data_IF_345974979593
#
_entry.id   IF_345974979593
#
_cell.length_a   1.000
_cell.length_b   1.000
_cell.length_c   1.000
_cell.angle_alpha   90.00
_cell.angle_beta   90.00
_cell.angle_gamma   90.00
#
_symmetry.space_group_name_H-M   'P 1'
#
loop_
_entity.id
_entity.type
_entity.pdbx_description
1 polymer ?
#
# COMPACT_ATOMS: atom_id res chain seq x y z
N UNK A 1 -14.84 69.11 32.55
CA UNK A 1 -14.11 68.70 31.37
C UNK A 1 -12.63 68.22 31.62
N UNK A 2 -11.79 67.33 31.77
CA UNK A 2 -10.29 67.58 32.39
C UNK A 2 -9.34 68.13 30.99
N UNK A 3 -8.79 69.17 31.51
CA UNK A 3 -8.05 69.48 30.48
C UNK A 3 -6.95 68.58 29.86
N UNK A 4 -7.27 68.11 28.73
CA UNK A 4 -5.83 67.42 27.77
C UNK A 4 -4.91 68.09 28.08
N UNK A 5 -4.08 67.34 28.21
CA UNK A 5 -2.24 68.19 28.08
C UNK A 5 -2.11 68.65 26.50
N UNK A 6 -1.18 69.90 26.70
CA UNK A 6 -0.98 70.93 25.66
C UNK A 6 -0.58 70.17 24.49
N UNK A 7 0.54 68.55 24.46
CA UNK A 7 0.93 67.89 24.03
C UNK A 7 0.11 67.06 23.11
N UNK A 8 -0.75 66.64 24.11
CA UNK A 8 -1.52 65.63 23.53
C UNK A 8 -2.96 66.48 22.11
N UNK A 9 -2.99 67.87 23.01
CA UNK A 9 -3.92 68.70 22.00
C UNK A 9 -3.39 68.99 21.36
N UNK A 10 -1.91 69.41 20.73
CA UNK A 10 -1.25 69.46 19.55
C UNK A 10 -0.74 68.58 18.74
N UNK A 11 -0.80 67.15 19.45
CA UNK A 11 -0.31 65.93 18.49
C UNK A 11 -1.78 65.96 17.82
N UNK A 12 -3.53 66.24 18.80
CA UNK A 12 -4.64 66.04 18.03
C UNK A 12 -4.74 67.12 16.96
N UNK A 13 -4.42 68.32 17.08
CA UNK A 13 -4.72 68.97 15.99
C UNK A 13 -3.80 68.61 14.99
N UNK A 14 -2.47 68.24 14.58
CA UNK A 14 -1.46 68.42 13.92
C UNK A 14 -1.92 66.86 12.90
N UNK A 15 -2.57 65.84 13.61
CA UNK A 15 -3.04 64.76 13.34
C UNK A 15 -4.30 64.86 12.27
N UNK A 16 -5.26 65.61 12.76
CA UNK A 16 -6.37 65.90 12.16
C UNK A 16 -6.42 66.98 11.01
N UNK A 17 -5.28 67.42 10.98
CA UNK A 17 -4.35 68.49 10.02
C UNK A 17 -3.84 68.09 9.00
N UNK A 18 -2.78 66.97 9.54
CA UNK A 18 -1.87 66.79 8.09
C UNK A 18 -2.68 65.17 7.70
N UNK A 19 -3.15 64.41 8.09
CA UNK A 19 -4.09 63.23 7.78
C UNK A 19 -5.22 63.09 6.54
N UNK A 20 -6.39 64.12 7.27
CA UNK A 20 -7.00 64.41 6.49
C UNK A 20 -7.48 65.88 6.32
N UNK A 21 -7.34 66.25 5.08
CA UNK A 21 -8.11 67.23 4.49
C UNK A 21 -9.10 68.25 5.19
N UNK A 22 -9.72 68.96 5.24
CA UNK A 22 -10.39 69.30 5.65
C UNK A 22 -11.51 70.55 5.57
N UNK A 23 -12.81 70.62 4.72
CA UNK A 23 -13.29 71.78 4.88
C UNK A 23 -14.37 72.12 5.43
N UNK A 24 -14.78 73.73 5.03
CA UNK A 24 -15.64 73.52 5.93
C UNK A 24 -16.71 74.54 5.31
N UNK A 25 -18.42 74.77 5.63
CA UNK A 25 -19.46 75.67 4.90
C UNK A 25 -19.60 76.14 5.96
N UNK A 26 -20.04 77.38 6.61
CA UNK A 26 -21.37 78.18 7.53
C UNK A 26 -22.20 78.84 6.73
N UNK A 27 -23.62 77.91 7.14
CA UNK A 27 -24.69 78.60 6.62
C UNK A 27 -25.84 79.18 7.63
N UNK A 28 -26.24 80.23 6.95
CA UNK A 28 -27.19 80.98 7.98
C UNK A 28 -28.73 80.09 8.60
N UNK A 29 -29.61 80.69 9.07
CA UNK A 29 -30.56 80.46 9.47
C UNK A 29 -31.56 80.35 8.07
N UNK A 30 -31.42 80.86 7.10
CA UNK A 30 -31.98 80.83 5.86
C UNK A 30 -31.61 79.97 4.81
N UNK A 31 -30.16 79.23 5.64
CA UNK A 31 -29.45 77.89 4.58
C UNK A 31 -28.44 78.51 3.45
N UNK A 32 -28.34 80.18 3.84
CA UNK A 32 -27.49 81.04 2.83
C UNK A 32 -26.23 80.43 3.38
N UNK A 33 -24.94 79.86 2.15
CA UNK A 33 -23.69 79.91 2.62
C UNK A 33 -23.33 81.23 2.85
N UNK A 34 -22.52 81.58 4.12
CA UNK A 34 -22.37 82.97 4.79
C UNK A 34 -20.66 82.51 4.83
N UNK A 35 -20.37 81.27 5.14
CA UNK A 35 -18.77 81.17 4.61
C UNK A 35 -18.18 80.01 4.30
N UNK A 36 -17.41 79.84 3.42
CA UNK A 36 -16.58 78.77 3.17
C UNK A 36 -14.95 78.92 3.27
N UNK A 37 -14.29 78.23 3.70
CA UNK A 37 -12.95 77.62 3.87
C UNK A 37 -12.46 76.14 4.10
N UNK A 38 -10.98 76.30 4.35
CA UNK A 38 -10.21 74.66 4.79
C UNK A 38 -9.71 74.64 2.86
N UNK A 39 -9.53 73.19 2.77
CA UNK A 39 -9.47 72.96 1.16
C UNK A 39 -10.92 72.57 0.28
N UNK A 40 -11.33 73.40 0.15
CA UNK A 40 -12.52 73.59 -0.59
C UNK A 40 -12.38 73.18 -2.18
N UNK A 41 -11.13 72.87 -2.73
CA UNK A 41 -10.57 72.62 -3.59
C UNK A 41 -10.56 70.91 -3.86
N UNK A 42 -9.91 70.43 -3.04
CA UNK A 42 -10.08 68.63 -2.85
C UNK A 42 -10.97 68.11 -2.43
N UNK A 43 -12.72 68.70 -2.43
CA UNK A 43 -13.52 68.72 -2.50
C UNK A 43 -14.62 68.51 -3.63
N UNK A 44 -14.22 69.38 -4.71
CA UNK A 44 -14.95 70.03 -5.31
C UNK A 44 -15.51 71.42 -5.35
N UNK A 45 -15.57 72.05 -4.02
CA UNK A 45 -16.43 72.67 -3.19
C UNK A 45 -16.18 74.04 -3.92
N UNK A 46 -15.06 74.58 -4.70
CA UNK A 46 -14.64 75.65 -5.11
C UNK A 46 -15.53 76.26 -5.76
N UNK A 47 -16.31 75.98 -6.45
CA UNK A 47 -17.33 76.87 -7.60
C UNK A 47 -18.48 77.48 -6.14
N UNK A 48 -18.27 77.03 -5.06
CA UNK A 48 -19.93 77.43 -4.28
C UNK A 48 -19.31 78.96 -3.83
N UNK A 49 -21.08 79.30 -4.11
CA UNK A 49 -20.59 80.97 -3.87
C UNK A 49 -21.48 80.74 -2.62
N UNK A 50 -20.94 82.10 -1.77
CA UNK A 50 -21.41 83.07 0.01
C UNK A 50 -22.53 83.90 -0.87
N UNK A 51 -23.97 83.60 -0.32
CA UNK A 51 -24.94 84.85 -0.32
C UNK A 51 -25.66 83.84 -1.48
N UNK A 52 -25.88 82.56 -1.29
CA UNK A 52 -26.81 81.59 -2.11
C UNK A 52 -27.32 80.42 -1.09
N UNK A 53 -28.23 79.82 -1.36
CA UNK A 53 -28.97 78.58 -0.86
C UNK A 53 -28.20 77.57 -1.07
N UNK A 54 -27.16 76.85 0.00
CA UNK A 54 -26.77 75.85 0.04
C UNK A 54 -27.47 74.81 -0.59
N UNK A 55 -28.77 74.64 -1.03
CA UNK A 55 -29.49 73.27 -1.72
C UNK A 55 -29.16 73.62 -2.70
N UNK A 56 -29.48 74.60 -3.51
CA UNK A 56 -29.13 75.10 -4.50
C UNK A 56 -27.85 74.64 -5.37
N UNK A 57 -26.70 74.18 -4.92
CA UNK A 57 -25.45 74.20 -4.98
C UNK A 57 -24.84 72.92 -4.27
N UNK A 58 -25.40 71.81 -3.54
CA UNK A 58 -25.17 70.86 -3.00
C UNK A 58 -26.91 70.46 -2.93
N UNK A 59 -27.11 69.31 -3.90
CA UNK A 59 -28.46 68.89 -4.03
C UNK A 59 -27.91 67.70 -2.97
N UNK A 60 -27.07 66.87 -2.46
CA UNK A 60 -27.24 66.18 -1.14
C UNK A 60 -28.00 66.68 0.03
N UNK A 61 -27.79 67.88 0.04
CA UNK A 61 -28.12 68.88 1.57
C UNK A 61 -29.83 69.36 1.46
N UNK A 62 -30.40 69.14 0.21
CA UNK A 62 -31.77 69.39 0.04
C UNK A 62 -33.06 68.72 1.23
N UNK A 63 -32.92 67.41 0.93
CA UNK A 63 -33.27 66.80 2.14
C UNK A 63 -32.94 66.59 3.15
N UNK A 64 -31.78 66.87 3.78
CA UNK A 64 -31.10 67.08 4.83
C UNK A 64 -31.21 68.29 6.41
N UNK A 65 -31.72 69.29 5.17
CA UNK A 65 -31.67 70.88 5.94
C UNK A 65 -33.25 71.45 5.82
N UNK A 66 -33.79 72.19 6.65
CA UNK A 66 -33.14 72.00 8.37
C UNK A 66 -32.41 70.69 9.23
N UNK A 67 -31.49 70.44 9.05
CA UNK A 67 -31.43 69.69 10.62
C UNK A 67 -32.14 69.72 11.88
N UNK A 68 -32.66 68.32 11.97
CA UNK A 68 -33.55 68.78 13.55
C UNK A 68 -32.94 68.71 14.22
N UNK A 69 -32.08 67.77 14.53
CA UNK A 69 -31.01 66.98 15.73
C UNK A 69 -29.31 68.20 15.02
N UNK A 70 -28.80 69.18 16.27
CA UNK A 70 -27.11 68.95 16.33
C UNK A 70 -26.61 68.37 17.50
N UNK A 71 -25.53 68.06 17.42
CA UNK A 71 -24.29 68.10 16.17
C UNK A 71 -24.97 66.18 15.45
N UNK A 72 -24.99 66.30 14.17
CA UNK A 72 -25.00 65.50 13.23
C UNK A 72 -23.83 65.02 12.53
N UNK A 73 -24.24 63.32 11.92
CA UNK A 73 -22.83 63.10 11.47
C UNK A 73 -23.46 62.11 10.50
N UNK A 74 -22.61 62.11 9.41
CA UNK A 74 -22.97 61.78 7.94
C UNK A 74 -21.21 60.90 7.39
N UNK A 75 -21.28 59.34 7.95
CA UNK A 75 -19.74 58.90 7.72
C UNK A 75 -19.70 58.63 5.48
N UNK A 76 -18.77 58.61 5.18
CA UNK A 76 -18.38 58.04 3.79
C UNK A 76 -19.51 58.48 3.05
N UNK A 77 -19.41 59.89 3.09
CA UNK A 77 -20.60 60.08 2.21
C UNK A 77 -19.79 60.90 0.51
N UNK A 78 -20.21 60.51 -0.76
CA UNK A 78 -19.42 60.61 -2.23
C UNK A 78 -19.58 62.02 -2.44
N UNK A 79 -18.66 62.88 -2.56
CA UNK A 79 -18.27 64.61 -2.64
C UNK A 79 -17.93 63.96 -4.60
N UNK A 80 -18.77 65.75 -5.43
CA UNK A 80 -18.51 66.00 -6.53
C UNK A 80 -16.76 65.97 -6.88
N UNK A 81 -16.64 64.76 -7.77
CA UNK A 81 -15.39 64.60 -7.88
C UNK A 81 -14.67 63.05 -7.21
N UNK A 82 -15.50 62.37 -7.15
CA UNK A 82 -15.00 61.09 -6.92
C UNK A 82 -14.55 60.29 -5.26
N UNK A 83 -14.29 62.08 -4.54
CA UNK A 83 -13.91 62.30 -3.31
C UNK A 83 -15.05 61.29 -2.16
N UNK A 84 -14.42 60.73 -0.84
CA UNK A 84 -15.44 60.97 0.31
C UNK A 84 -14.87 61.31 1.03
N UNK A 85 -16.07 61.63 1.72
CA UNK A 85 -15.85 62.53 3.12
C UNK A 85 -17.04 61.55 4.57
N UNK A 86 -16.59 62.19 5.71
CA UNK A 86 -17.01 62.19 6.78
C UNK A 86 -18.18 63.80 6.89
N UNK A 87 -18.79 63.99 6.85
CA UNK A 87 -19.76 65.49 6.78
C UNK A 87 -20.17 65.38 8.29
N UNK A 88 -19.90 66.30 9.16
CA UNK A 88 -20.57 66.53 10.45
C UNK A 88 -21.45 67.98 10.14
N UNK A 89 -22.02 68.39 11.05
CA UNK A 89 -22.77 69.33 11.49
C UNK A 89 -22.92 69.78 12.51
N UNK A 90 -22.49 71.16 13.19
CA UNK A 90 -22.78 71.39 14.60
C UNK A 90 -23.69 73.25 14.53
N UNK A 91 -24.18 73.21 15.09
CA UNK A 91 -25.23 74.53 15.32
C UNK A 91 -24.30 75.20 16.52
N UNK A 92 -24.35 76.70 15.81
CA UNK A 92 -24.00 78.09 16.39
C UNK A 92 -24.36 78.91 16.38
N UNK A 93 -25.08 79.35 17.76
CA UNK A 93 -25.91 80.88 17.55
C UNK A 93 -26.97 81.08 16.22
N UNK A 94 -27.79 79.93 15.89
CA UNK A 94 -28.45 80.07 14.71
C UNK A 94 -27.99 80.10 13.18
N UNK A 95 -26.36 79.59 13.25
CA UNK A 95 -26.47 78.91 12.03
C UNK A 95 -25.66 77.84 12.33
N UNK A 96 -25.14 77.23 10.95
CA UNK A 96 -24.79 76.01 10.71
C UNK A 96 -23.55 75.63 10.55
N UNK A 97 -22.44 74.80 11.05
CA UNK A 97 -21.20 74.59 9.97
C UNK A 97 -21.22 73.47 9.52
N UNK A 98 -21.07 73.20 8.34
CA UNK A 98 -20.37 71.81 7.81
C UNK A 98 -19.32 71.55 7.76
N UNK A 99 -18.63 70.46 8.50
CA UNK A 99 -17.25 70.25 8.39
C UNK A 99 -17.46 68.54 7.62
N UNK A 100 -16.42 68.59 6.40
CA UNK A 100 -16.04 67.46 5.37
C UNK A 100 -14.43 67.26 5.80
N UNK A 101 -14.53 66.03 6.30
CA UNK A 101 -12.89 65.13 6.46
C UNK A 101 -13.17 64.27 5.73
N UNK A 102 -11.57 64.09 5.31
CA UNK A 102 -11.38 63.09 3.88
C UNK A 102 -11.88 62.39 4.75
N UNK A 103 -12.11 60.88 3.53
CA UNK A 103 -12.39 59.56 4.08
C UNK A 103 -12.37 58.84 2.96
N UNK A 104 -11.64 59.11 1.99
CA UNK A 104 -11.25 58.68 0.95
C UNK A 104 -10.00 57.13 0.99
N UNK A 105 -9.19 57.88 1.69
CA UNK A 105 -7.56 56.75 2.12
C UNK A 105 -8.62 55.40 2.70
N UNK A 106 -9.71 56.06 4.10
CA UNK A 106 -10.44 54.88 4.70
C UNK A 106 -11.56 53.61 3.54
N UNK A 107 -11.72 54.65 3.13
CA UNK A 107 -12.56 54.04 1.88
C UNK A 107 -11.82 52.96 0.78
N UNK A 108 -10.89 53.27 0.62
CA UNK A 108 -9.48 52.99 -0.60
C UNK A 108 -9.43 51.70 0.58
N UNK A 109 -8.94 51.68 1.51
CA UNK A 109 -7.98 50.71 2.48
C UNK A 109 -9.71 49.37 2.09
N UNK A 110 -11.12 49.94 3.06
CA UNK A 110 -11.77 49.07 2.71
C UNK A 110 -12.34 48.08 1.73
N UNK A 111 -11.93 49.01 0.32
CA UNK A 111 -12.64 47.95 -0.82
C UNK A 111 -11.10 47.36 -0.53
N UNK A 112 -10.09 47.54 -0.42
CA UNK A 112 -8.57 46.90 -0.86
C UNK A 112 -9.03 45.48 -0.16
N UNK A 113 -9.47 45.28 1.39
CA UNK A 113 -9.39 44.53 2.53
C UNK A 113 -10.60 43.78 1.99
N UNK A 114 -11.61 44.10 1.38
CA UNK A 114 -12.77 43.62 0.44
C UNK A 114 -12.55 42.77 -0.27
N UNK A 115 -11.84 42.80 -1.35
CA UNK A 115 -10.95 42.32 -2.74
C UNK A 115 -9.97 40.80 -1.68
N UNK A 116 -8.91 41.44 -0.84
CA UNK A 116 -8.40 40.71 -0.28
C UNK A 116 -9.13 39.38 0.02
N UNK A 117 -10.04 39.85 1.38
CA UNK A 117 -10.85 38.36 1.42
C UNK A 117 -11.29 37.69 0.74
N UNK A 118 -12.32 38.18 -0.46
CA UNK A 118 -12.48 37.30 -1.51
C UNK A 118 -12.00 36.69 -1.90
N UNK A 119 -10.74 37.19 -2.25
CA UNK A 119 -9.29 36.18 -3.34
C UNK A 119 -8.97 35.11 -1.85
N UNK A 120 -9.01 35.30 -1.02
CA UNK A 120 -8.36 34.55 0.01
C UNK A 120 -9.22 33.51 0.04
N UNK A 121 -10.55 33.74 0.27
CA UNK A 121 -11.78 32.64 0.31
C UNK A 121 -11.76 31.67 -0.85
N UNK A 122 -12.05 32.60 -2.08
CA UNK A 122 -11.74 30.84 -3.47
C UNK A 122 -10.65 30.55 -3.47
N UNK A 123 -9.11 30.94 -2.69
CA UNK A 123 -7.70 29.70 -2.74
C UNK A 123 -8.27 29.00 -1.92
N UNK A 124 -8.81 29.16 -0.58
CA UNK A 124 -9.28 28.21 0.70
C UNK A 124 -9.88 27.21 0.12
N UNK A 125 -11.23 27.42 -0.87
CA UNK A 125 -11.91 27.07 -1.30
C UNK A 125 -11.44 25.91 -2.37
N UNK A 126 -10.09 26.31 -3.22
CA UNK A 126 -9.65 25.63 -3.98
C UNK A 126 -8.44 24.50 -3.47
N UNK A 127 -7.85 25.14 -2.61
CA UNK A 127 -7.15 24.54 -1.69
C UNK A 127 -7.86 22.81 -1.03
N UNK A 128 -8.81 23.47 -0.64
CA UNK A 128 -10.14 21.77 0.06
C UNK A 128 -10.41 21.10 -1.09
N UNK A 129 -10.95 21.48 -2.31
CA UNK A 129 -10.53 20.92 -3.47
C UNK A 129 -9.76 19.90 -3.75
N UNK A 130 -8.46 20.30 -4.04
CA UNK A 130 -7.36 19.86 -4.12
C UNK A 130 -6.91 18.68 -3.49
N UNK A 131 -6.87 19.26 -1.88
CA UNK A 131 -6.87 18.27 -0.59
C UNK A 131 -7.58 17.18 -1.04
N UNK A 132 -8.90 17.09 -0.95
CA UNK A 132 -10.04 15.76 -1.33
C UNK A 132 -9.87 15.32 -2.32
N UNK A 133 -9.14 15.83 -3.63
CA UNK A 133 -8.65 14.64 -5.02
C UNK A 133 -7.71 14.42 -4.33
N UNK A 134 -6.38 14.65 -4.02
CA UNK A 134 -5.08 14.08 -3.34
C UNK A 134 -5.69 12.94 -2.24
N UNK A 135 -6.37 13.27 -1.42
CA UNK A 135 -6.79 12.20 -0.59
C UNK A 135 -7.58 10.80 -1.90
N UNK A 136 -8.48 11.27 -2.08
CA UNK A 136 -9.35 10.22 -2.81
C UNK A 136 -8.43 9.09 -3.90
N UNK A 137 -7.00 10.48 -4.72
CA UNK A 137 -6.10 9.69 -5.37
C UNK A 137 -5.25 8.70 -4.54
N UNK A 138 -5.03 9.32 -3.52
CA UNK A 138 -4.12 7.92 -2.83
C UNK A 138 -4.75 7.11 -2.07
N UNK A 139 -6.45 7.19 -1.67
CA UNK A 139 -7.22 6.00 -1.40
C UNK A 139 -6.86 5.09 -2.29
N UNK A 140 -7.06 5.12 -3.58
CA UNK A 140 -7.92 4.47 -4.60
C UNK A 140 -5.93 4.12 -4.71
N UNK A 141 -5.23 4.79 -4.96
CA UNK A 141 -3.74 4.25 -5.35
C UNK A 141 -3.16 3.17 -4.62
N UNK A 142 -3.89 3.23 -3.13
CA UNK A 142 -3.58 2.30 -2.09
C UNK A 142 -4.31 1.02 -2.11
N UNK A 143 -5.69 1.18 -2.07
CA UNK A 143 -6.38 -0.12 -2.81
C UNK A 143 -5.93 -0.81 -3.60
N UNK A 144 -5.20 -0.20 -5.07
CA UNK A 144 -5.00 -0.83 -5.81
C UNK A 144 -3.45 -1.22 -5.96
N UNK A 145 -2.70 -0.91 -5.03
CA UNK A 145 -1.17 -1.45 -4.46
C UNK A 145 -1.15 -2.74 -3.42
N UNK A 146 -2.54 -2.61 -2.73
CA UNK A 146 -3.03 -3.95 -1.75
C UNK A 146 -3.78 -5.18 -2.91
N UNK A 147 -4.63 -4.75 -3.40
CA UNK A 147 -4.74 -5.71 -4.49
C UNK A 147 -3.69 -6.20 -5.27
N UNK A 148 -2.93 -5.78 -6.11
CA UNK A 148 -1.47 -6.34 -6.50
C UNK A 148 -0.86 -7.07 -5.59
N UNK A 149 -0.65 -6.49 -4.50
CA UNK A 149 -0.03 -7.36 -3.37
C UNK A 149 -0.61 -8.61 -3.30
N UNK A 150 -1.70 -8.56 -2.84
CA UNK A 150 -2.72 -10.14 -2.71
C UNK A 150 -2.51 -10.95 -4.06
N UNK A 151 -2.70 -10.35 -5.25
CA UNK A 151 -2.34 -11.12 -6.16
C UNK A 151 -0.97 -11.36 -6.39
N UNK A 152 -0.32 -10.82 -6.16
CA UNK A 152 1.35 -11.50 -6.21
C UNK A 152 1.68 -12.07 -5.33
N UNK A 153 1.21 -12.56 -3.74
CA UNK A 153 1.82 -13.05 -2.91
C UNK A 153 0.69 -14.70 -3.53
N UNK A 154 -0.52 -14.71 -4.08
CA UNK A 154 -1.04 -16.01 -4.49
C UNK A 154 -0.07 -16.40 -5.39
N UNK A 155 0.05 -15.75 -6.72
CA UNK A 155 0.85 -16.11 -7.43
C UNK A 155 2.21 -17.20 -7.15
N UNK A 156 2.58 -16.12 -5.97
CA UNK A 156 4.27 -16.90 -5.67
C UNK A 156 3.71 -17.89 -4.78
N UNK A 157 2.90 -17.50 -4.01
CA UNK A 157 2.49 -19.13 -3.10
C UNK A 157 2.36 -20.51 -3.94
N UNK A 158 1.48 -19.99 -5.39
CA UNK A 158 1.04 -21.26 -6.23
C UNK A 158 2.37 -22.02 -6.64
N UNK A 159 3.11 -20.54 -7.47
CA UNK A 159 4.42 -21.37 -8.03
C UNK A 159 5.29 -22.12 -6.71
N UNK A 160 5.35 -21.35 -5.42
CA UNK A 160 6.05 -22.44 -4.48
C UNK A 160 5.58 -23.51 -4.40
N UNK A 161 4.04 -23.92 -4.45
CA UNK A 161 3.76 -25.23 -4.38
C UNK A 161 3.90 -25.79 -5.50
N UNK A 162 5.06 -26.03 -6.62
CA UNK A 162 4.72 -26.49 -7.66
C UNK A 162 6.00 -26.99 -7.64
N UNK A 163 7.25 -25.62 -7.82
CA UNK A 163 8.95 -25.49 -7.37
C UNK A 163 9.37 -25.37 -5.84
N UNK A 164 10.46 -25.71 -5.53
CA UNK A 164 11.51 -25.44 -4.94
C UNK A 164 11.68 -23.89 -5.29
N UNK A 165 11.56 -23.11 -3.85
CA UNK A 165 11.95 -21.94 -4.05
C UNK A 165 13.02 -21.50 -4.30
N UNK A 166 14.47 -22.22 -4.44
CA UNK A 166 15.61 -21.64 -5.17
C UNK A 166 15.28 -22.04 -6.61
N UNK A 167 14.66 -22.79 -7.28
CA UNK A 167 14.33 -23.20 -8.90
C UNK A 167 13.42 -22.24 -9.33
N UNK A 168 12.57 -21.66 -8.21
CA UNK A 168 11.88 -20.81 -8.42
C UNK A 168 12.26 -19.41 -9.02
N UNK A 169 13.14 -18.75 -8.23
CA UNK A 169 14.02 -17.77 -8.22
C UNK A 169 14.71 -17.46 -9.25
N UNK A 170 15.60 -18.62 -9.60
CA UNK A 170 16.36 -18.92 -10.85
C UNK A 170 15.23 -18.87 -12.19
N UNK A 171 13.76 -19.83 -12.21
CA UNK A 171 13.11 -19.31 -13.31
C UNK A 171 12.60 -17.90 -13.38
N UNK A 172 12.15 -17.38 -12.45
CA UNK A 172 12.08 -16.24 -12.40
C UNK A 172 12.87 -14.75 -13.11
N UNK A 173 14.12 -15.32 -13.17
CA UNK A 173 15.34 -15.11 -13.72
C UNK A 173 15.33 -15.38 -15.07
N UNK A 174 14.94 -15.95 -15.87
CA UNK A 174 14.93 -16.45 -17.06
C UNK A 174 16.29 -17.59 -17.38
N UNK A 175 17.04 -18.06 -16.13
CA UNK A 175 17.80 -18.86 -16.06
C UNK A 175 17.61 -20.45 -16.55
N UNK A 176 18.18 -21.06 -17.40
CA UNK A 176 18.02 -22.55 -17.97
C UNK A 176 18.41 -23.24 -16.67
N UNK A 177 17.62 -23.95 -15.94
CA UNK A 177 17.94 -24.59 -14.68
C UNK A 177 18.44 -26.24 -15.23
N UNK A 178 19.54 -26.73 -15.39
CA UNK A 178 19.96 -28.08 -15.73
C UNK A 178 21.32 -28.05 -14.72
N UNK A 179 20.81 -28.31 -13.55
CA UNK A 179 22.10 -28.80 -12.52
C UNK A 179 22.48 -30.50 -12.83
N UNK A 180 24.20 -30.51 -12.50
CA UNK A 180 24.46 -31.90 -12.24
C UNK A 180 24.78 -31.88 -10.76
N UNK A 181 24.08 -32.80 -10.32
CA UNK A 181 24.54 -33.16 -8.48
C UNK A 181 25.20 -34.25 -8.53
N UNK A 182 26.12 -34.29 -8.06
CA UNK A 182 27.58 -35.46 -8.16
C UNK A 182 27.07 -36.38 -7.07
N UNK A 183 26.31 -36.29 -5.94
CA UNK A 183 26.07 -37.19 -4.46
C UNK A 183 24.35 -36.87 -4.13
N UNK A 184 23.05 -37.38 -4.18
CA UNK A 184 22.00 -37.22 -3.72
C UNK A 184 21.27 -39.00 -3.36
N UNK A 185 20.81 -38.72 -2.32
CA UNK A 185 19.78 -39.94 -2.44
C UNK A 185 18.39 -39.92 -2.94
N UNK A 186 17.96 -41.03 -3.32
CA UNK A 186 16.95 -40.84 -4.35
C UNK A 186 16.10 -42.49 -3.78
N UNK A 187 14.75 -41.98 -3.08
CA UNK A 187 13.98 -43.02 -2.85
C UNK A 187 12.28 -43.12 -3.79
N UNK A 188 11.99 -44.42 -4.06
CA UNK A 188 11.12 -45.15 -4.63
C UNK A 188 10.00 -45.43 -3.74
N UNK A 189 9.11 -45.44 -3.41
CA UNK A 189 8.03 -46.11 -2.48
C UNK A 189 6.57 -46.33 -2.98
N UNK A 190 5.78 -47.42 -3.11
CA UNK A 190 4.35 -48.10 -3.58
C UNK A 190 4.05 -48.79 -3.28
N UNK A 191 2.72 -48.80 -3.36
CA UNK A 191 1.51 -49.46 -2.37
C UNK A 191 1.34 -50.58 -2.87
N UNK A 192 1.84 -52.13 -2.21
CA UNK A 192 1.86 -53.12 -2.53
C UNK A 192 0.13 -53.25 -2.92
N UNK A 193 -0.01 -53.74 -4.09
CA UNK A 193 -1.31 -54.61 -4.58
C UNK A 193 -2.29 -53.31 -4.54
N UNK A 194 -1.77 -52.14 -5.30
CA UNK A 194 -3.19 -51.09 -4.89
C UNK A 194 -3.78 -51.17 -6.18
N UNK A 195 -3.69 -51.67 -7.32
CA UNK A 195 -4.36 -52.05 -8.81
C UNK A 195 -5.63 -52.95 -8.23
N UNK A 196 -5.51 -54.21 -7.55
CA UNK A 196 -6.23 -55.12 -7.29
C UNK A 196 -6.74 -54.52 -6.36
N UNK A 197 -6.78 -53.94 -5.47
CA UNK A 197 -7.41 -53.65 -4.13
C UNK A 197 -8.31 -52.21 -4.51
N UNK A 198 -7.86 -51.69 -5.41
CA UNK A 198 -8.56 -50.43 -6.11
C UNK A 198 -9.97 -50.90 -6.40
N UNK A 199 -9.35 -51.74 -7.45
CA UNK A 199 -10.76 -52.46 -7.94
C UNK A 199 -12.16 -52.83 -6.88
N UNK A 200 -11.51 -53.38 -5.94
CA UNK A 200 -12.68 -53.98 -4.86
C UNK A 200 -12.61 -52.77 -4.13
N UNK A 201 -12.85 -51.89 -3.68
CA UNK A 201 -13.25 -50.77 -2.58
C UNK A 201 -13.53 -49.26 -3.46
N UNK A 202 -13.76 -50.01 -5.14
CA UNK A 202 -14.32 -48.59 -5.47
C UNK A 202 -13.42 -46.75 -5.98
N UNK A 203 -13.83 -46.51 -6.32
CA UNK A 203 -13.09 -44.99 -6.58
C UNK A 203 -12.72 -43.61 -5.10
N UNK A 204 -14.22 -43.51 -4.44
CA UNK A 204 -13.91 -42.78 -3.75
C UNK A 204 -13.07 -43.47 -2.49
N UNK A 205 -12.94 -44.62 -1.73
CA UNK A 205 -12.11 -44.82 -0.69
C UNK A 205 -10.45 -45.41 -1.82
N UNK A 206 -10.31 -45.49 -2.85
CA UNK A 206 -9.38 -45.45 -3.14
C UNK A 206 -8.53 -44.28 -3.51
N UNK A 207 -9.36 -43.10 -3.65
CA UNK A 207 -8.54 -41.58 -3.52
C UNK A 207 -8.31 -41.07 -2.15
N UNK A 208 -8.93 -41.42 -1.04
CA UNK A 208 -9.11 -41.25 0.03
C UNK A 208 -7.61 -42.31 0.73
N UNK A 209 -7.11 -43.45 0.15
CA UNK A 209 -6.02 -43.61 0.53
C UNK A 209 -4.48 -42.74 -0.31
N UNK A 210 -5.17 -42.98 -1.75
CA UNK A 210 -4.02 -41.98 -2.24
C UNK A 210 -3.53 -40.54 -1.84
N UNK A 211 -4.54 -39.89 -1.18
CA UNK A 211 -5.20 -38.83 -0.51
C UNK A 211 -3.89 -38.96 0.87
N UNK A 212 -4.60 -39.82 1.59
CA UNK A 212 -3.77 -40.09 2.99
C UNK A 212 -1.99 -40.26 2.99
N UNK A 213 -1.81 -41.50 1.81
CA UNK A 213 -0.79 -41.98 1.67
C UNK A 213 0.57 -40.46 1.05
N UNK A 214 -0.12 -39.54 0.05
CA UNK A 214 1.10 -38.72 -0.47
C UNK A 214 0.62 -37.38 0.43
N UNK A 215 -0.34 -37.30 1.64
CA UNK A 215 -0.10 -35.94 2.20
C UNK A 215 0.81 -36.40 3.63
N UNK A 216 1.01 -37.93 4.26
CA UNK A 216 2.07 -38.44 4.57
C UNK A 216 3.51 -38.04 4.43
N UNK A 217 3.49 -38.62 3.21
CA UNK A 217 4.80 -38.63 2.56
C UNK A 217 4.87 -37.01 2.20
N UNK A 218 4.12 -35.81 1.81
CA UNK A 218 4.52 -34.22 2.27
C UNK A 218 4.81 -33.97 3.29
N UNK A 219 4.23 -34.00 4.44
CA UNK A 219 4.18 -33.53 6.13
C UNK A 219 5.97 -34.48 6.15
N UNK A 220 6.08 -35.78 5.53
CA UNK A 220 7.54 -36.09 6.23
C UNK A 220 8.48 -35.75 5.15
N UNK A 221 8.46 -35.19 4.29
CA UNK A 221 9.37 -34.41 3.30
C UNK A 221 9.73 -33.07 4.40
N UNK A 222 8.82 -32.38 4.62
CA UNK A 222 9.13 -31.04 5.53
C UNK A 222 9.80 -31.69 6.82
N UNK A 223 9.49 -32.33 7.23
CA UNK A 223 9.97 -32.80 8.71
C UNK A 223 11.83 -33.50 8.40
N UNK A 224 12.12 -33.92 7.76
CA UNK A 224 13.11 -34.66 7.37
C UNK A 224 14.15 -33.59 6.39
N UNK A 225 13.29 -32.95 5.55
CA UNK A 225 14.39 -32.15 4.81
C UNK A 225 14.23 -32.46 3.35
N UNK A 226 13.68 -33.67 3.24
CA UNK A 226 13.69 -34.09 1.37
C UNK A 226 12.69 -33.02 0.70
N UNK A 227 12.61 -33.79 -0.87
CA UNK A 227 11.78 -33.00 -1.51
C UNK A 227 11.09 -34.45 -2.13
N UNK A 228 9.73 -34.26 -2.07
CA UNK A 228 9.25 -35.04 -3.32
C UNK A 228 9.13 -34.48 -4.39
N UNK A 229 9.51 -35.18 -5.77
CA UNK A 229 9.59 -34.72 -6.88
C UNK A 229 8.52 -35.14 -7.49
N UNK A 230 7.57 -36.24 -7.43
CA UNK A 230 6.68 -36.47 -8.24
C UNK A 230 6.05 -37.66 -7.36
N UNK A 231 4.46 -37.33 -8.06
CA UNK A 231 3.31 -38.98 -8.08
C UNK A 231 3.79 -39.94 -8.94
N UNK A 232 4.31 -40.92 -9.78
CA UNK A 232 3.75 -42.12 -10.64
C UNK A 232 2.58 -43.03 -10.59
N UNK A 233 1.30 -43.09 -10.68
CA UNK A 233 0.60 -43.82 -10.10
C UNK A 233 0.13 -43.60 -8.36
N UNK A 234 0.33 -45.10 -8.20
CA UNK A 234 0.41 -45.36 -6.77
C UNK A 234 2.02 -45.09 -5.93
N UNK A 235 2.85 -44.77 -6.52
CA UNK A 235 4.29 -44.64 -6.08
C UNK A 235 4.52 -42.63 -5.69
N UNK A 236 5.53 -42.88 -4.83
CA UNK A 236 6.25 -41.96 -4.68
C UNK A 236 7.65 -41.68 -4.77
N UNK A 237 7.96 -40.45 -5.61
CA UNK A 237 9.52 -40.32 -5.67
C UNK A 237 9.86 -39.20 -5.14
N UNK A 238 10.77 -39.50 -3.75
CA UNK A 238 11.28 -38.21 -2.75
C UNK A 238 13.12 -38.24 -3.14
N UNK A 239 13.44 -37.32 -2.86
CA UNK A 239 14.93 -37.44 -2.77
C UNK A 239 15.66 -36.05 -1.71
N UNK A 240 16.85 -36.57 -1.18
CA UNK A 240 17.68 -35.80 -0.56
C UNK A 240 18.79 -35.58 -0.88
N UNK A 241 19.30 -34.24 -0.56
CA UNK A 241 20.17 -33.60 -1.50
C UNK A 241 19.95 -32.41 -2.10
N UNK A 242 19.11 -32.60 -2.78
CA UNK A 242 18.23 -31.44 -3.77
C UNK A 242 17.17 -30.76 -3.02
N UNK A 243 16.91 -29.23 -3.81
CA UNK A 243 17.81 -28.52 -3.89
C UNK A 243 19.16 -28.11 -3.54
N UNK A 244 18.92 -28.54 -2.69
CA UNK A 244 20.46 -27.81 -1.09
C UNK A 244 20.90 -29.22 -1.04
N UNK A 245 22.06 -29.53 -1.47
CA UNK A 245 23.01 -30.44 -0.71
C UNK A 245 23.06 -30.36 0.63
N UNK A 246 23.27 -31.68 1.28
CA UNK A 246 23.37 -32.20 2.34
C UNK A 246 24.04 -32.59 2.70
N UNK A 247 25.09 -33.28 3.35
CA UNK A 247 26.02 -34.44 3.85
C UNK A 247 25.15 -35.67 4.35
N UNK A 248 24.51 -35.67 5.20
CA UNK A 248 23.25 -36.67 5.97
C UNK A 248 22.14 -37.28 4.73
N UNK A 249 22.09 -37.07 3.57
CA UNK A 249 20.59 -37.21 2.46
C UNK A 249 20.80 -38.36 2.59
N UNK A 250 21.19 -39.36 2.82
CA UNK A 250 20.91 -41.07 2.88
C UNK A 250 20.15 -40.75 4.44
N UNK A 251 20.89 -40.64 5.68
CA UNK A 251 20.36 -40.81 7.25
C UNK A 251 19.17 -40.51 6.55
N UNK A 252 19.07 -38.87 6.26
CA UNK A 252 17.26 -38.30 6.33
C UNK A 252 16.66 -39.09 5.12
N UNK A 253 16.83 -39.52 4.24
CA UNK A 253 15.84 -39.74 3.50
C UNK A 253 15.43 -41.63 3.66
N UNK A 254 16.31 -42.45 4.73
CA UNK A 254 16.24 -43.70 5.14
C UNK A 254 15.47 -43.20 6.30
N UNK A 255 15.46 -42.25 7.20
CA UNK A 255 14.18 -41.84 8.63
C UNK A 255 13.25 -41.81 8.16
N UNK A 256 13.52 -40.74 7.10
CA UNK A 256 11.76 -40.61 6.12
C UNK A 256 11.12 -41.92 5.70
N UNK A 257 12.29 -42.94 4.83
CA UNK A 257 11.38 -44.17 4.55
C UNK A 257 10.84 -44.94 5.83
N UNK A 258 11.44 -44.58 7.00
CA UNK A 258 10.96 -45.65 7.67
C UNK A 258 9.92 -45.03 8.33
N UNK A 259 9.22 -44.37 8.79
CA UNK A 259 8.56 -42.93 9.35
C UNK A 259 7.33 -43.25 8.56
N UNK A 260 7.97 -43.04 7.16
CA UNK A 260 6.57 -43.11 5.65
C UNK A 260 6.22 -44.46 6.19
N UNK A 261 7.04 -45.73 5.72
CA UNK A 261 5.95 -46.96 6.00
C UNK A 261 5.73 -47.18 7.05
N UNK A 262 5.94 -46.74 8.69
CA UNK A 262 5.32 -46.87 9.67
C UNK A 262 3.58 -46.09 9.64
N UNK A 263 3.71 -45.03 9.26
CA UNK A 263 2.32 -44.16 8.57
C UNK A 263 1.66 -44.78 7.74
N UNK A 264 1.88 -45.16 7.25
CA UNK A 264 1.08 -46.39 5.71
C UNK A 264 0.49 -47.56 6.31
N UNK A 265 1.04 -48.28 7.74
CA UNK A 265 0.98 -49.36 8.36
C UNK A 265 -0.10 -49.00 9.37
N UNK A 266 -1.00 -47.75 9.70
CA UNK A 266 -1.53 -47.33 10.26
C UNK A 266 -2.95 -47.04 9.99
N UNK A 267 -2.99 -47.16 8.58
CA UNK A 267 -4.30 -46.88 7.39
C UNK A 267 -4.73 -48.67 6.63
N UNK A 268 -5.77 -48.88 6.88
CA UNK A 268 -6.16 -49.88 5.97
C UNK A 268 -6.49 -49.87 4.39
N UNK A 269 -6.51 -50.38 3.90
CA UNK A 269 -7.14 -50.42 2.11
C UNK A 269 -7.36 -51.92 1.60
N UNK A 270 -8.92 -52.24 1.66
CA UNK A 270 -9.64 -53.26 1.46
C UNK A 270 -10.04 -54.47 2.72
N UNK A 271 -9.32 -53.72 3.80
CA UNK A 271 -9.33 -54.33 4.75
C UNK A 271 -8.04 -55.16 5.60
N UNK A 272 -7.17 -54.68 4.81
CA UNK A 272 -5.98 -54.86 5.30
C UNK A 272 -4.87 -53.38 5.39
N UNK A 273 -3.84 -53.94 6.30
CA UNK A 273 -3.02 -52.66 6.11
C UNK A 273 -2.30 -52.27 5.20
N UNK A 274 -2.24 -50.85 4.90
CA UNK A 274 -1.17 -50.43 3.86
C UNK A 274 0.16 -51.16 3.91
N UNK A 275 0.46 -51.92 3.02
CA UNK A 275 1.79 -52.01 3.32
C UNK A 275 2.54 -51.23 1.66
N UNK A 276 3.87 -51.10 1.96
CA UNK A 276 4.75 -50.21 1.04
C UNK A 276 6.19 -51.23 0.56
N UNK A 277 6.23 -50.94 -0.71
CA UNK A 277 7.60 -51.43 -1.35
C UNK A 277 8.38 -50.01 -1.40
N UNK A 278 9.50 -49.99 -0.40
CA UNK A 278 10.69 -48.89 -0.84
C UNK A 278 11.75 -49.61 -1.10
N UNK A 279 12.31 -48.97 -2.19
CA UNK A 279 13.90 -48.69 -3.07
C UNK A 279 14.69 -47.21 -2.68
N UNK A 280 15.78 -47.24 -2.12
CA UNK A 280 16.67 -46.07 -2.03
C UNK A 280 18.19 -46.51 -2.60
N UNK A 281 18.30 -45.44 -3.45
CA UNK A 281 19.53 -45.43 -3.93
C UNK A 281 20.31 -44.33 -4.20
N UNK A 282 21.81 -43.99 -3.91
CA UNK A 282 22.59 -42.83 -4.24
C UNK A 282 23.18 -42.49 -4.88
N UNK A 283 23.75 -41.58 -5.39
CA UNK A 283 24.84 -41.84 -6.81
C UNK A 283 24.57 -40.39 -7.43
N UNK A 284 25.40 -39.90 -8.55
CA UNK A 284 24.76 -38.68 -9.38
C UNK A 284 23.48 -38.73 -10.26
N UNK A 285 23.04 -37.25 -10.22
CA UNK A 285 21.96 -36.86 -10.92
C UNK A 285 22.06 -36.13 -11.83
N UNK A 286 21.10 -35.78 -12.91
CA UNK A 286 20.95 -34.49 -13.90
C UNK A 286 19.66 -33.71 -13.55
N UNK A 287 19.53 -32.49 -12.59
CA UNK A 287 17.74 -32.17 -11.93
C UNK A 287 17.81 -31.39 -12.99
N UNK A 288 16.76 -30.20 -13.43
CA UNK A 288 16.36 -29.66 -14.67
C UNK A 288 15.08 -29.32 -14.81
N UNK A 289 14.62 -28.16 -14.56
CA UNK A 289 12.93 -27.61 -15.34
C UNK A 289 12.73 -28.09 -16.92
N UNK A 290 11.88 -28.42 -16.99
CA UNK A 290 11.00 -29.00 -18.46
C UNK A 290 9.58 -28.33 -19.16
N UNK A 291 9.85 -27.84 -20.03
CA UNK A 291 8.64 -27.59 -20.54
C UNK A 291 8.07 -25.65 -20.57
N UNK A 292 7.81 -25.43 -21.39
CA UNK A 292 7.16 -24.13 -21.63
C UNK A 292 6.29 -23.35 -21.29
N UNK A 293 5.28 -24.21 -20.71
CA UNK A 293 3.75 -23.59 -20.14
C UNK A 293 3.13 -24.75 -19.14
N UNK A 294 4.06 -25.74 -19.03
CA UNK A 294 3.63 -26.69 -17.64
C UNK A 294 5.00 -26.84 -17.16
N UNK A 295 5.59 -25.98 -16.21
CA UNK A 295 7.01 -26.41 -15.65
C UNK A 295 7.11 -27.36 -14.64
N UNK A 296 7.48 -28.59 -14.60
CA UNK A 296 8.21 -29.29 -14.22
C UNK A 296 9.79 -29.59 -14.00
N UNK A 297 9.97 -29.45 -12.59
CA UNK A 297 11.14 -30.00 -11.94
C UNK A 297 10.76 -31.57 -12.00
N UNK A 298 12.43 -32.13 -12.25
CA UNK A 298 12.77 -33.76 -12.10
C UNK A 298 13.83 -33.95 -12.55
N UNK A 299 14.36 -35.23 -12.04
CA UNK A 299 15.62 -36.35 -12.01
C UNK A 299 16.12 -36.61 -12.94
N UNK A 300 16.85 -36.94 -13.59
CA UNK A 300 17.71 -37.57 -14.73
C UNK A 300 18.50 -38.89 -14.29
N UNK A 301 19.03 -39.62 -15.08
CA UNK A 301 20.54 -40.61 -14.58
C UNK A 301 19.95 -42.38 -14.32
N UNK A 302 21.40 -42.70 -14.10
CA UNK A 302 21.23 -44.19 -13.88
C UNK A 302 20.46 -44.00 -12.23
N UNK A 303 21.17 -43.43 -11.24
CA UNK A 303 20.70 -43.44 -10.26
C UNK A 303 18.99 -43.26 -9.75
N UNK A 304 18.20 -42.64 -10.82
CA UNK A 304 17.26 -42.86 -10.21
C UNK A 304 16.08 -43.92 -11.08
N UNK A 305 16.98 -44.79 -12.04
CA UNK A 305 16.61 -45.89 -12.78
C UNK A 305 17.13 -46.81 -11.57
N UNK A 306 18.26 -46.99 -10.99
CA UNK A 306 18.39 -48.26 -10.34
C UNK A 306 17.78 -48.04 -9.18
N UNK A 307 17.13 -46.90 -8.48
CA UNK A 307 16.64 -46.77 -7.02
C UNK A 307 14.96 -47.28 -7.32
N UNK A 308 13.97 -47.14 -8.81
CA UNK A 308 13.54 -47.62 -9.11
C UNK A 308 13.03 -49.21 -8.88
N UNK A 309 14.31 -49.85 -9.24
CA UNK A 309 14.68 -51.42 -9.43
C UNK A 309 14.32 -51.71 -8.35
N UNK A 310 15.19 -50.85 -7.64
CA UNK A 310 15.79 -51.54 -6.08
C UNK A 310 14.52 -51.52 -5.49
N UNK A 311 13.44 -50.83 -5.87
CA UNK A 311 12.23 -50.57 -5.18
C UNK A 311 11.11 -51.87 -5.67
N UNK A 312 11.22 -51.81 -6.97
CA UNK A 312 10.30 -53.22 -7.65
C UNK A 312 11.07 -54.44 -7.31
N UNK A 313 12.30 -54.71 -6.59
CA UNK A 313 12.49 -56.02 -5.99
C UNK A 313 12.20 -56.06 -4.31
N UNK A 314 12.32 -55.38 -3.79
CA UNK A 314 11.51 -54.81 -2.35
C UNK A 314 10.62 -56.13 -2.39
N UNK A 315 10.05 -56.91 -1.15
CA UNK A 315 9.38 -57.21 -0.64
C UNK A 315 8.05 -56.37 0.25
N UNK A 316 6.91 -56.88 0.10
CA UNK A 316 5.91 -56.22 0.93
C UNK A 316 6.69 -55.68 1.80
N UNK A 317 5.97 -54.63 2.34
CA UNK A 317 6.46 -53.57 3.75
C UNK A 317 8.25 -53.47 4.22
N UNK A 318 9.00 -54.15 3.00
CA UNK A 318 10.77 -54.07 3.43
C UNK A 318 10.95 -52.53 2.48
N UNK A 319 11.80 -52.52 3.39
CA UNK A 319 12.64 -51.06 2.78
C UNK A 319 14.32 -51.57 2.24
N UNK A 320 14.53 -51.48 1.05
CA UNK A 320 15.70 -52.02 0.33
C UNK A 320 16.65 -50.76 0.22
N UNK A 321 17.94 -51.07 -0.09
CA UNK A 321 18.76 -49.91 -0.30
C UNK A 321 20.00 -50.69 -0.77
N UNK A 322 20.16 -49.77 -1.36
CA UNK A 322 21.72 -49.92 -2.53
C UNK A 322 22.89 -50.17 -1.41
N UNK A 323 24.30 -50.89 -2.09
CA UNK A 323 25.75 -50.60 -1.21
C UNK A 323 25.96 -49.21 -1.29
N UNK A 324 25.66 -48.29 -2.04
CA UNK A 324 26.66 -47.49 -2.10
C UNK A 324 25.78 -46.26 -0.92
N UNK A 325 24.11 -46.53 -0.84
CA UNK A 325 23.32 -46.02 0.59
C UNK A 325 23.67 -46.60 1.49
N UNK A 326 23.91 -47.92 1.80
CA UNK A 326 24.64 -48.96 2.99
C UNK A 326 25.88 -47.83 3.60
N UNK A 327 26.42 -47.99 2.42
CA UNK A 327 27.79 -47.20 2.63
C UNK A 327 27.88 -45.39 3.39
N UNK A 328 27.07 -45.17 2.72
CA UNK A 328 26.61 -43.19 3.24
C UNK A 328 25.64 -43.29 4.51
N UNK A 329 25.25 -44.40 4.77
CA UNK A 329 24.08 -44.47 6.39
C UNK A 329 25.09 -44.36 7.50
N UNK A 330 26.47 -45.04 7.72
CA UNK A 330 27.75 -45.11 8.57
C UNK A 330 26.85 -46.15 9.38
N UNK A 331 27.72 -46.50 10.86
CA UNK A 331 27.42 -47.15 12.06
C UNK A 331 25.85 -46.70 12.61
N UNK A 332 25.32 -45.99 12.31
CA UNK A 332 23.92 -45.22 12.97
C UNK A 332 22.53 -46.63 12.13
N UNK A 333 22.94 -47.12 11.44
CA UNK A 333 22.04 -47.82 11.05
C UNK A 333 22.49 -49.15 10.62
N UNK A 334 21.52 -50.25 11.75
CA UNK A 334 21.68 -51.56 11.41
C UNK A 334 21.45 -51.86 10.08
N UNK A 335 21.76 -52.42 8.94
CA UNK A 335 21.31 -53.02 7.50
C UNK A 335 21.61 -55.01 7.83
N UNK A 336 20.41 -54.93 7.32
CA UNK A 336 20.57 -56.91 7.04
C UNK A 336 20.84 -56.90 5.56
N UNK A 337 21.96 -57.71 4.89
CA UNK A 337 22.70 -57.94 4.18
C UNK A 337 21.69 -58.82 3.23
N UNK A 338 21.25 -58.19 1.36
CA UNK A 338 20.25 -59.44 1.22
C UNK A 338 21.37 -60.35 0.18
N UNK A 339 22.60 -60.13 -0.27
CA UNK A 339 22.75 -60.80 -1.00
C UNK A 339 23.25 -59.96 -2.42
N UNK A 340 22.97 -60.66 -3.92
CA UNK A 340 23.59 -59.94 -4.68
C UNK A 340 22.25 -60.54 -5.47
N UNK A 341 21.22 -59.30 -5.73
CA UNK A 341 20.34 -59.49 -6.93
C UNK A 341 20.30 -59.30 -8.42
N UNK A 342 20.05 -60.31 -9.24
CA UNK A 342 20.20 -59.63 -10.47
C UNK A 342 18.68 -58.73 -11.17
N UNK A 343 19.23 -57.65 -11.13
CA UNK A 343 18.31 -56.34 -11.51
C UNK A 343 17.91 -56.47 -12.89
N UNK A 344 17.20 -56.49 -13.69
CA UNK A 344 16.99 -56.52 -15.34
C UNK A 344 18.22 -56.22 -16.04
N UNK A 345 18.05 -55.03 -17.16
CA UNK A 345 18.96 -53.97 -17.71
C UNK A 345 20.10 -53.52 -16.63
N UNK A 346 20.58 -53.93 -15.77
CA UNK A 346 21.66 -53.24 -14.54
C UNK A 346 22.73 -54.29 -14.13
N UNK A 347 22.42 -55.50 -14.25
CA UNK A 347 23.38 -57.01 -13.58
C UNK A 347 23.06 -57.41 -12.22
N UNK A 348 23.93 -57.72 -11.74
CA UNK A 348 23.97 -58.39 -10.21
C UNK A 348 24.01 -57.22 -9.45
N UNK A 349 23.45 -56.83 -8.34
CA UNK A 349 23.78 -55.50 -7.71
C UNK A 349 23.29 -56.37 -6.28
N UNK A 350 24.86 -55.73 -5.38
CA UNK A 350 24.41 -56.02 -3.67
C UNK A 350 23.60 -55.34 -2.68
N UNK A 351 22.71 -55.71 -2.50
CA UNK A 351 21.09 -54.68 -1.59
C UNK A 351 21.39 -55.31 -0.14
N UNK A 352 20.88 -54.25 0.34
CA UNK A 352 20.64 -54.17 2.06
C UNK A 352 18.83 -54.29 2.50
N UNK A 353 18.53 -54.50 3.55
CA UNK A 353 17.12 -54.32 4.22
C UNK A 353 17.51 -53.63 5.48
N UNK A 354 17.23 -51.99 5.33
CA UNK A 354 16.65 -51.42 6.79
C UNK A 354 16.01 -52.33 7.74
N UNK A 355 16.11 -51.93 9.09
CA UNK A 355 15.17 -52.92 10.13
C UNK A 355 14.04 -52.35 9.83
N UNK A 356 12.87 -53.41 10.80
CA UNK A 356 11.64 -53.69 10.76
C UNK A 356 11.18 -52.56 11.74
#
# INVERSE_FOLDING_TARGET
>A
MPRVPKEVRSWIYDFFYNERSAAYLKIDARQYIVAKGGNTEHYGLSSLRIGKPVADQLEFMEGLLPCPELPFHMPMMELPGGRVADLHLFGDGGKVWLLFLDATPERDNQQRLQQKAYEMTLLQERERQLNAELQSTNEALRESQEGLSREYRRAESLLLNILPASIAERLKADEQIADNHAEVSVLFADIVGFTERARSVGATTTLAILNYFFKAADQLSEQHGCEKIKTIGDCVMAVAGLPTARSDHAQALANYALELRDAARRERFAGEPLSLRIGIHSGPIVAGVIGKRRFVYDLWGDTVNLAARIQKAAEPDEIRISDATHQLLGSDFTCDPLGETELRGTGRVRMWRLPA
#
